data_IF_399276750348
#
_entry.id   IF_399276750348
#
_cell.length_a   1.000
_cell.length_b   1.000
_cell.length_c   1.000
_cell.angle_alpha   90.00
_cell.angle_beta   90.00
_cell.angle_gamma   90.00
#
_symmetry.space_group_name_H-M   'P 1'
#
loop_
_entity.id
_entity.type
_entity.pdbx_description
1 polymer ?
#
# COMPACT_ATOMS: atom_id res chain seq x y z
N UNK A 1 -5.26 6.50 -25.82
CA UNK A 1 -6.24 7.30 -25.66
C UNK A 1 -8.15 6.59 -24.83
N UNK A 2 -8.60 5.52 -25.51
CA UNK A 2 -9.55 4.97 -25.41
C UNK A 2 -9.08 4.39 -23.83
N UNK A 3 -8.10 3.71 -23.76
CA UNK A 3 -7.76 2.70 -22.10
C UNK A 3 -7.47 3.41 -21.29
N UNK A 4 -6.74 4.60 -21.86
CA UNK A 4 -6.01 5.33 -20.75
C UNK A 4 -7.34 6.55 -19.81
N UNK A 5 -8.41 6.92 -20.87
CA UNK A 5 -9.70 7.68 -19.91
C UNK A 5 -10.14 7.02 -19.39
N UNK A 6 -10.77 5.14 -19.66
CA UNK A 6 -11.20 4.91 -18.95
C UNK A 6 -10.11 4.12 -17.70
N UNK A 7 -9.26 4.31 -17.92
CA UNK A 7 -8.10 3.68 -16.33
C UNK A 7 -8.00 5.33 -15.56
N UNK A 8 -8.12 6.41 -15.84
CA UNK A 8 -8.17 7.98 -14.94
C UNK A 8 -9.77 7.74 -14.41
N UNK A 9 -10.70 7.61 -15.60
CA UNK A 9 -12.48 7.35 -15.09
C UNK A 9 -12.83 6.16 -14.16
N UNK A 10 -11.98 5.05 -14.15
CA UNK A 10 -12.05 4.37 -13.05
C UNK A 10 -11.67 5.14 -11.50
N UNK A 11 -10.73 5.23 -11.23
CA UNK A 11 -9.71 5.56 -10.23
C UNK A 11 -10.83 6.78 -9.62
N UNK A 12 -11.21 8.11 -10.56
CA UNK A 12 -11.99 8.92 -10.11
C UNK A 12 -13.53 8.68 -9.37
N UNK A 13 -13.79 7.43 -10.22
CA UNK A 13 -15.35 6.82 -10.29
C UNK A 13 -15.35 5.98 -8.92
N UNK A 14 -13.97 5.36 -8.25
CA UNK A 14 -13.47 4.56 -7.53
C UNK A 14 -13.16 5.38 -6.25
N UNK A 15 -12.94 6.65 -5.88
CA UNK A 15 -12.62 7.74 -5.17
C UNK A 15 -14.06 8.24 -4.68
N UNK A 16 -15.08 8.48 -5.64
CA UNK A 16 -16.53 8.54 -5.58
C UNK A 16 -17.26 7.74 -4.57
N UNK A 17 -17.42 6.53 -4.89
CA UNK A 17 -17.78 5.10 -4.32
C UNK A 17 -17.18 4.78 -3.09
N UNK A 18 -16.03 5.59 -2.94
CA UNK A 18 -15.32 5.24 -1.02
C UNK A 18 -15.84 6.55 -0.47
N UNK A 19 -16.11 7.54 -1.02
CA UNK A 19 -17.00 8.67 -0.16
C UNK A 19 -17.90 8.54 -0.03
N UNK A 20 -18.82 8.22 -0.99
CA UNK A 20 -19.86 7.31 -0.69
C UNK A 20 -20.51 6.98 0.76
N UNK A 21 -19.11 5.69 0.70
CA UNK A 21 -19.53 4.99 1.90
C UNK A 21 -19.23 5.08 3.16
N UNK A 22 -18.28 6.16 3.17
CA UNK A 22 -17.72 6.66 4.42
C UNK A 22 -18.84 8.00 4.79
N UNK A 23 -20.11 8.76 3.71
CA UNK A 23 -21.01 9.03 4.43
C UNK A 23 -22.35 8.48 4.63
N UNK A 24 -21.89 6.86 4.34
CA UNK A 24 -23.29 5.88 4.53
C UNK A 24 -24.13 6.13 3.62
N UNK A 25 -24.24 6.79 2.86
CA UNK A 25 -24.81 6.73 1.29
C UNK A 25 -24.87 5.55 0.70
N UNK A 26 -23.84 4.87 0.80
CA UNK A 26 -23.96 3.27 0.00
C UNK A 26 -24.34 2.34 0.18
N UNK A 27 -24.17 1.23 -0.43
CA UNK A 27 -24.89 -0.03 0.12
C UNK A 27 -23.90 -1.22 -0.25
N UNK A 28 -23.39 -0.87 0.70
CA UNK A 28 -22.04 -2.51 0.54
C UNK A 28 -22.65 -3.47 0.35
N UNK A 29 -22.59 -3.85 -0.59
CA UNK A 29 -22.74 -5.66 -1.04
C UNK A 29 -21.73 -6.12 -0.40
N UNK A 30 -21.67 -7.24 -0.03
CA UNK A 30 -19.96 -7.32 0.83
C UNK A 30 -19.28 -7.52 0.22
N UNK A 31 -18.18 -6.59 0.64
CA UNK A 31 -16.54 -6.40 0.34
C UNK A 31 -15.95 -7.58 0.06
N UNK A 32 -16.39 -8.81 0.40
CA UNK A 32 -16.10 -10.08 -0.17
C UNK A 32 -16.50 -10.47 -1.80
N UNK A 33 -17.38 -10.30 -2.40
CA UNK A 33 -17.55 -10.49 -3.85
C UNK A 33 -16.66 -10.13 -4.72
N UNK A 34 -16.01 -10.89 -5.44
CA UNK A 34 -15.38 -10.16 -6.36
C UNK A 34 -16.23 -9.57 -7.45
N UNK A 35 -15.70 -8.14 -7.72
CA UNK A 35 -16.81 -7.25 -8.76
C UNK A 35 -17.18 -7.83 -10.14
N UNK A 36 -16.49 -9.00 -10.42
CA UNK A 36 -16.76 -9.54 -11.40
C UNK A 36 -17.93 -10.63 -11.30
N UNK A 37 -18.68 -10.84 -10.30
CA UNK A 37 -19.69 -11.57 -10.31
C UNK A 37 -21.28 -10.90 -10.33
N UNK A 38 -21.33 -9.62 -10.78
CA UNK A 38 -22.45 -8.65 -10.94
C UNK A 38 -22.70 -8.00 -11.89
N UNK A 39 -21.58 -8.08 -12.75
CA UNK A 39 -21.61 -7.12 -14.34
C UNK A 39 -21.29 -7.98 -15.34
N UNK A 40 -22.25 -8.46 -16.11
CA UNK A 40 -21.99 -8.90 -17.68
C UNK A 40 -21.59 -7.83 -18.37
N UNK A 41 -20.46 -7.70 -18.55
CA UNK A 41 -19.69 -6.74 -19.07
C UNK A 41 -19.43 -7.99 -20.74
N UNK A 42 -20.50 -7.75 -21.15
CA UNK A 42 -20.31 -9.05 -22.87
C UNK A 42 -19.35 -8.61 -23.65
N UNK A 43 -17.84 -7.49 -23.19
CA UNK A 43 -17.11 -7.13 -24.44
C UNK A 43 -15.80 -7.72 -24.55
N UNK A 44 -15.46 -8.08 -23.42
CA UNK A 44 -14.72 -8.82 -23.10
C UNK A 44 -14.61 -10.09 -23.15
N UNK A 45 -14.05 -10.75 -24.15
CA UNK A 45 -14.37 -12.73 -24.45
C UNK A 45 -13.83 -13.18 -23.27
N UNK A 46 -13.26 -14.11 -23.05
CA UNK A 46 -13.46 -15.17 -21.78
C UNK A 46 -12.13 -14.78 -21.53
N UNK A 47 -11.93 -13.89 -20.54
CA UNK A 47 -10.98 -13.70 -19.89
C UNK A 47 -10.99 -15.03 -19.44
N UNK A 48 -9.55 -16.14 -19.32
CA UNK A 48 -9.06 -16.82 -18.44
C UNK A 48 -8.39 -16.29 -17.32
N UNK A 49 -9.14 -15.52 -16.23
CA UNK A 49 -9.04 -15.43 -14.83
C UNK A 49 -8.48 -16.52 -14.24
N UNK A 50 -6.81 -16.60 -14.43
CA UNK A 50 -6.45 -17.01 -12.90
C UNK A 50 -6.60 -15.76 -12.12
N UNK A 51 -7.59 -16.09 -11.22
CA UNK A 51 -7.83 -15.28 -10.12
C UNK A 51 -6.38 -15.89 -9.38
N UNK A 52 -5.43 -14.57 -9.04
CA UNK A 52 -4.62 -14.82 -7.94
C UNK A 52 -5.64 -14.22 -7.28
N UNK A 53 -5.17 -15.76 -6.45
CA UNK A 53 -6.14 -15.82 -5.08
C UNK A 53 -4.72 -15.43 -3.75
N UNK A 54 -4.97 -14.48 -3.35
CA UNK A 54 -4.49 -13.43 -2.82
C UNK A 54 -5.42 -14.76 -1.07
N UNK A 55 -4.01 -15.84 -0.96
CA UNK A 55 -4.35 -16.16 0.13
C UNK A 55 -3.83 -15.64 1.20
N UNK A 56 -4.27 -14.76 2.25
CA UNK A 56 -3.83 -14.98 3.50
C UNK A 56 -4.95 -15.87 4.09
N UNK A 57 -3.84 -17.45 3.94
CA UNK A 57 -3.96 -18.74 4.96
C UNK A 57 -2.93 -18.32 6.30
N UNK A 58 -3.80 -17.32 6.76
CA UNK A 58 -3.68 -17.60 8.73
C UNK A 58 -4.94 -18.03 8.84
N UNK A 59 -4.95 -19.25 9.88
CA UNK A 59 -5.85 -20.23 10.10
C UNK A 59 -7.07 -19.37 11.54
N UNK A 60 -7.53 -19.64 10.13
CA UNK A 60 -9.79 -19.48 11.22
C UNK A 60 -9.60 -18.48 12.40
N UNK A 61 -8.56 -17.74 12.71
CA UNK A 61 -8.91 -16.76 14.03
C UNK A 61 -9.25 -15.91 13.46
N UNK A 62 -10.44 -14.81 13.20
CA UNK A 62 -10.66 -13.54 13.69
C UNK A 62 -9.98 -13.50 14.85
N UNK A 63 -9.28 -12.09 15.17
CA UNK A 63 -8.53 -11.10 15.91
C UNK A 63 -9.97 -10.36 15.92
N UNK A 64 -10.80 -10.62 16.98
CA UNK A 64 -11.71 -9.39 17.42
C UNK A 64 -10.79 -8.19 18.00
N UNK A 65 -10.45 -7.20 17.42
CA UNK A 65 -9.82 -5.88 18.08
C UNK A 65 -10.81 -5.20 18.93
N UNK A 66 -10.98 -5.61 20.09
CA UNK A 66 -12.40 -5.42 21.19
C UNK A 66 -11.56 -3.85 21.53
N UNK A 67 -11.99 -3.14 20.61
CA UNK A 67 -11.34 -1.46 20.87
C UNK A 67 -12.36 -0.92 19.65
N UNK A 68 -13.26 -0.35 19.24
CA UNK A 68 -13.18 0.74 18.20
C UNK A 68 -12.42 1.96 18.69
N UNK A 69 -11.66 2.19 18.10
CA UNK A 69 -11.03 3.62 18.23
C UNK A 69 -12.22 4.42 16.98
N UNK A 70 -12.40 5.50 17.34
CA UNK A 70 -13.02 5.89 16.15
C UNK A 70 -12.09 6.77 15.87
N UNK A 71 -11.58 6.29 14.10
CA UNK A 71 -11.03 6.95 13.00
C UNK A 71 -12.32 7.69 12.32
N UNK A 72 -11.83 8.84 12.72
CA UNK A 72 -12.23 9.87 11.35
C UNK A 72 -12.45 9.39 9.81
N UNK A 73 -13.11 8.66 9.46
CA UNK A 73 -13.22 7.60 8.14
C UNK A 73 -12.74 8.59 7.29
N UNK A 74 -13.32 10.09 7.33
CA UNK A 74 -13.09 10.81 6.09
C UNK A 74 -11.43 11.48 5.96
N UNK A 75 -10.60 11.27 6.92
CA UNK A 75 -8.96 11.36 7.02
C UNK A 75 -8.26 10.13 6.31
N UNK A 76 -8.97 8.63 6.18
CA UNK A 76 -8.09 7.52 5.78
C UNK A 76 -7.98 7.97 4.27
N UNK A 77 -7.24 7.45 4.09
CA UNK A 77 -6.46 7.31 2.38
C UNK A 77 -5.68 6.20 1.70
N UNK A 78 -5.84 6.21 0.44
CA UNK A 78 -4.50 4.87 -0.01
C UNK A 78 -3.94 5.20 -1.17
N UNK A 79 -2.75 4.76 -1.01
CA UNK A 79 -1.96 4.71 -2.61
C UNK A 79 -2.77 3.97 -3.49
N UNK A 80 -2.38 3.82 -5.34
CA UNK A 80 -2.89 2.67 -5.98
C UNK A 80 -2.05 2.79 -7.05
N UNK A 81 -0.94 1.56 -6.84
CA UNK A 81 -0.55 1.15 -8.35
C UNK A 81 -1.29 -0.05 -8.86
N UNK A 82 -1.49 0.11 -10.13
CA UNK A 82 -1.71 -1.11 -10.84
C UNK A 82 -1.90 -1.34 -12.65
N UNK A 83 -1.10 -2.64 -12.00
CA UNK A 83 -0.40 -3.30 -13.60
C UNK A 83 -1.23 -3.73 -14.26
N UNK A 84 -1.84 -3.52 -15.51
CA UNK A 84 -2.25 -4.63 -16.54
C UNK A 84 -1.86 -5.08 -17.50
N UNK A 85 -1.07 -6.55 -17.78
CA UNK A 85 -0.68 -6.86 -18.96
C UNK A 85 -1.62 -7.53 -19.56
N UNK A 86 -1.24 -7.29 -20.80
CA UNK A 86 -1.89 -8.05 -21.95
C UNK A 86 -0.67 -8.97 -22.68
N UNK A 87 -1.01 -9.50 -23.88
CA UNK A 87 0.23 -10.17 -25.11
C UNK A 87 1.43 -8.51 -25.40
N UNK A 88 0.51 -7.38 -25.84
CA UNK A 88 1.40 -6.86 -26.75
C UNK A 88 1.78 -5.14 -25.46
N UNK A 89 1.39 -5.58 -24.45
CA UNK A 89 1.30 -4.02 -23.16
C UNK A 89 1.35 -4.23 -22.07
N UNK A 90 2.19 -3.56 -21.84
CA UNK A 90 2.09 -3.49 -19.62
C UNK A 90 1.79 -2.04 -19.50
N UNK A 91 0.51 -1.95 -19.38
CA UNK A 91 -0.39 -0.41 -18.95
C UNK A 91 -0.01 -0.57 -17.16
N UNK A 92 0.77 0.71 -16.66
CA UNK A 92 0.58 1.00 -15.80
C UNK A 92 -0.30 2.24 -14.93
N UNK A 93 -1.40 2.52 -14.24
CA UNK A 93 -2.09 3.30 -13.53
C UNK A 93 -1.24 3.81 -12.23
N UNK A 94 -0.43 4.63 -12.01
CA UNK A 94 0.05 5.01 -10.47
C UNK A 94 -0.91 6.40 -9.72
N UNK A 95 -0.83 6.57 -8.74
CA UNK A 95 -1.67 7.37 -7.66
C UNK A 95 -1.14 7.36 -6.42
N UNK A 96 0.11 7.61 -6.27
CA UNK A 96 0.93 7.89 -4.77
C UNK A 96 2.33 7.75 -5.00
N UNK A 97 2.35 6.93 -3.89
CA UNK A 97 4.23 6.96 -4.05
C UNK A 97 4.53 5.26 -4.01
N UNK A 98 3.64 4.46 -3.79
CA UNK A 98 3.59 2.95 -4.37
C UNK A 98 4.51 3.17 -6.06
N UNK A 99 5.21 2.08 -6.13
CA UNK A 99 6.13 2.06 -7.49
C UNK A 99 5.89 0.76 -8.11
N UNK A 100 5.95 0.66 -9.24
CA UNK A 100 6.02 -0.24 -10.53
C UNK A 100 7.08 -0.29 -11.21
N UNK A 101 8.79 -1.50 -11.21
CA UNK A 101 9.26 -1.43 -11.99
C UNK A 101 9.36 -2.55 -13.09
N UNK A 102 10.29 -2.88 -14.10
CA UNK A 102 10.37 -4.07 -14.52
C UNK A 102 11.73 -4.03 -14.98
N UNK A 103 11.87 -5.27 -15.22
CA UNK A 103 13.33 -5.62 -15.82
C UNK A 103 13.14 -6.53 -17.32
N UNK A 104 14.03 -5.26 -18.13
CA UNK A 104 13.98 -6.29 -19.73
C UNK A 104 15.69 -5.71 -19.93
N UNK A 105 16.22 -7.04 -20.07
CA UNK A 105 17.63 -7.47 -21.20
C UNK A 105 18.37 -7.18 -20.44
N UNK A 106 19.03 -8.11 -19.50
CA UNK A 106 19.98 -7.52 -18.28
C UNK A 106 19.92 -7.06 -17.42
N UNK A 107 18.81 -7.88 -16.60
CA UNK A 107 18.63 -7.21 -15.04
C UNK A 107 18.53 -5.71 -14.86
N UNK A 108 18.15 -5.36 -16.05
CA UNK A 108 18.05 -3.50 -15.75
C UNK A 108 16.97 -3.00 -15.30
N UNK A 109 16.67 -2.20 -14.73
CA UNK A 109 15.29 -1.53 -14.17
C UNK A 109 14.54 -0.87 -15.17
N UNK A 110 14.05 -1.00 -15.72
CA UNK A 110 13.31 0.26 -16.52
C UNK A 110 11.62 0.97 -15.49
N UNK A 111 11.93 1.62 -15.06
CA UNK A 111 10.09 2.24 -14.37
C UNK A 111 8.85 2.22 -15.29
N UNK A 112 7.95 1.88 -14.60
CA UNK A 112 6.30 1.38 -15.09
C UNK A 112 5.72 2.51 -14.42
N UNK A 113 5.94 3.20 -13.20
CA UNK A 113 5.64 4.19 -12.60
C UNK A 113 6.16 5.51 -12.24
N UNK A 114 6.33 6.29 -11.57
CA UNK A 114 6.90 7.87 -11.15
C UNK A 114 6.29 8.02 -9.81
N UNK A 115 6.60 8.08 -8.48
CA UNK A 115 6.02 8.39 -7.17
C UNK A 115 5.41 10.08 -7.43
N UNK A 116 4.16 10.13 -6.97
CA UNK A 116 3.64 11.55 -6.86
C UNK A 116 4.08 11.86 -5.16
N UNK A 117 4.69 13.06 -5.30
CA UNK A 117 5.55 13.49 -3.90
C UNK A 117 5.33 15.12 -3.73
N UNK A 118 4.51 15.48 -2.55
CA UNK A 118 4.03 16.97 -2.70
C UNK A 118 5.15 18.14 -3.21
N UNK A 119 6.77 17.69 -3.07
CA UNK A 119 7.70 18.21 -3.32
C UNK A 119 7.78 18.48 -4.97
N UNK A 120 7.32 17.71 -5.67
CA UNK A 120 7.53 17.26 -7.25
C UNK A 120 7.06 18.87 -7.90
N UNK A 121 7.89 19.28 -8.78
CA UNK A 121 7.51 20.54 -9.33
C UNK A 121 5.97 21.05 -10.41
N UNK A 122 5.61 19.59 -10.77
CA UNK A 122 4.17 19.95 -11.37
C UNK A 122 2.97 19.40 -10.56
N UNK A 123 3.27 18.73 -8.87
CA UNK A 123 2.40 18.62 -7.92
C UNK A 123 2.17 19.65 -7.51
N UNK A 124 3.48 20.45 -6.69
CA UNK A 124 3.74 21.41 -5.65
C UNK A 124 3.01 22.43 -6.63
N UNK A 125 2.99 22.97 -8.10
CA UNK A 125 2.17 24.01 -8.35
C UNK A 125 0.59 23.35 -8.58
N UNK A 126 0.09 22.03 -8.61
CA UNK A 126 -1.55 21.96 -8.73
C UNK A 126 -1.41 21.88 -7.18
N UNK A 127 -0.86 21.71 -5.94
CA UNK A 127 -1.15 22.24 -4.98
C UNK A 127 -1.35 23.39 -4.40
N UNK A 128 -0.49 24.45 -4.91
CA UNK A 128 -0.57 26.25 -4.94
C UNK A 128 -1.67 26.24 -5.38
N UNK A 129 -1.93 26.19 -6.80
CA UNK A 129 -3.22 26.60 -7.45
C UNK A 129 -4.52 25.85 -6.76
N UNK A 130 -4.73 25.02 -5.79
CA UNK A 130 -5.50 24.40 -5.05
C UNK A 130 -5.98 25.41 -4.36
N UNK A 131 -5.36 26.54 -4.08
CA UNK A 131 -5.13 26.88 -2.59
C UNK A 131 -4.47 26.84 -1.35
N UNK A 132 -3.73 25.20 -1.47
CA UNK A 132 -3.00 24.85 -0.56
C UNK A 132 -1.33 25.30 -0.50
N UNK A 133 -0.33 24.20 0.21
CA UNK A 133 0.96 24.85 0.32
C UNK A 133 2.01 23.41 0.52
N UNK A 134 2.82 23.59 0.28
CA UNK A 134 3.97 22.20 1.03
C UNK A 134 4.38 22.75 1.25
N UNK A 135 5.01 21.93 2.96
CA UNK A 135 5.58 22.13 3.83
C UNK A 135 6.46 20.51 4.33
N UNK A 136 7.64 20.83 4.62
CA UNK A 136 8.62 18.96 4.71
C UNK A 136 8.12 18.34 3.82
N UNK A 137 8.06 18.90 2.67
CA UNK A 137 7.71 17.62 1.82
C UNK A 137 5.82 17.06 1.86
N UNK A 138 5.27 17.81 2.49
CA UNK A 138 4.02 16.93 2.72
C UNK A 138 3.08 18.50 2.33
N UNK A 139 1.61 17.81 1.73
CA UNK A 139 0.41 18.98 1.59
C UNK A 139 0.32 19.41 2.92
N UNK A 140 0.22 20.59 2.98
CA UNK A 140 -0.52 21.68 4.10
C UNK A 140 0.38 20.77 5.30
N UNK A 141 1.62 20.37 5.15
CA UNK A 141 2.67 19.90 6.09
C UNK A 141 2.12 18.63 7.28
N UNK A 142 1.15 17.87 6.61
CA UNK A 142 0.21 16.92 7.17
C UNK A 142 0.59 15.66 6.29
N UNK A 143 0.09 15.59 4.97
CA UNK A 143 -0.09 14.19 4.13
C UNK A 143 1.10 14.36 3.28
N UNK A 144 1.89 13.27 3.33
CA UNK A 144 3.31 12.65 2.43
C UNK A 144 3.12 12.45 1.11
N UNK A 145 1.86 12.23 0.02
CA UNK A 145 1.82 12.21 -1.00
C UNK A 145 0.95 12.90 -1.37
N UNK A 146 1.16 13.26 -3.01
CA UNK A 146 0.36 14.49 -3.70
C UNK A 146 -1.10 13.94 -4.66
N UNK A 147 -0.77 12.50 -4.52
CA UNK A 147 -1.91 11.47 -5.20
C UNK A 147 -2.74 10.42 -4.46
N UNK A 148 -3.70 9.93 -4.44
CA UNK A 148 -4.24 9.16 -3.66
C UNK A 148 -6.10 8.91 -3.84
N UNK A 149 -6.20 8.28 -3.38
CA UNK A 149 -7.89 7.43 -3.18
C UNK A 149 -8.25 7.80 -1.58
N UNK A 150 -9.06 8.64 -1.39
CA UNK A 150 -9.88 8.85 -0.05
C UNK A 150 -9.34 10.37 0.35
N UNK A 151 -8.60 10.91 1.73
CA UNK A 151 -7.95 11.80 2.09
C UNK A 151 -8.51 12.91 1.59
N UNK A 152 -10.27 12.77 2.08
CA UNK A 152 -11.04 13.88 1.68
C UNK A 152 -10.90 15.46 1.87
N UNK A 153 -10.51 15.67 3.40
CA UNK A 153 -10.00 16.83 3.88
C UNK A 153 -9.60 17.22 2.77
N UNK A 154 -8.72 17.06 2.03
CA UNK A 154 -7.81 17.73 0.54
C UNK A 154 -8.91 18.00 -0.72
N UNK A 155 -9.91 17.39 -0.58
CA UNK A 155 -10.85 17.57 -1.59
C UNK A 155 -12.07 17.92 -1.54
N UNK A 156 -12.72 18.81 -2.61
CA UNK A 156 -14.16 19.32 -2.66
C UNK A 156 -14.83 18.23 -2.56
N UNK A 157 -15.65 17.67 -1.56
CA UNK A 157 -16.62 16.71 -2.05
C UNK A 157 -17.31 16.30 -2.73
N UNK A 158 -18.30 17.65 -2.72
CA UNK A 158 -19.03 18.12 -4.29
C UNK A 158 -18.70 18.18 -5.49
N UNK A 159 -17.32 18.16 -5.73
CA UNK A 159 -16.97 17.58 -7.27
C UNK A 159 -16.99 15.95 -7.17
N UNK A 160 -15.66 15.47 -6.18
CA UNK A 160 -15.95 14.14 -5.99
C UNK A 160 -17.37 13.12 -6.46
N UNK A 161 -17.79 13.32 -5.67
CA UNK A 161 -19.37 12.97 -5.88
C UNK A 161 -19.82 12.47 -7.17
N UNK A 162 -19.52 13.87 -8.30
CA UNK A 162 -19.91 14.31 -9.63
C UNK A 162 -19.38 13.72 -10.48
N UNK A 163 -18.11 13.18 -10.16
CA UNK A 163 -17.48 11.78 -11.16
C UNK A 163 -17.15 12.64 -12.86
N UNK A 164 -16.26 11.38 -13.01
CA UNK A 164 -16.01 12.27 -14.76
C UNK A 164 -17.08 12.57 -15.76
N UNK A 165 -18.18 12.65 -14.91
CA UNK A 165 -19.41 12.96 -16.04
C UNK A 165 -19.14 14.58 -15.76
N UNK A 166 -17.98 15.34 -15.61
CA UNK A 166 -18.00 16.85 -15.93
C UNK A 166 -17.24 17.21 -17.32
N UNK A 167 -16.77 15.82 -17.99
CA UNK A 167 -15.78 16.63 -19.59
C UNK A 167 -16.37 17.41 -20.09
N UNK A 168 -17.44 17.92 -20.39
CA UNK A 168 -18.57 18.66 -21.05
C UNK A 168 -19.42 19.94 -20.68
N UNK A 169 -18.17 20.99 -20.49
CA UNK A 169 -18.17 22.14 -21.24
C UNK A 169 -17.89 23.22 -19.45
N UNK A 170 -16.64 23.87 -20.19
CA UNK A 170 -16.46 25.26 -19.67
C UNK A 170 -17.84 25.83 -19.73
N UNK A 171 -18.49 25.99 -19.13
CA UNK A 171 -19.64 27.25 -18.72
C UNK A 171 -20.26 27.12 -17.75
N UNK A 172 -20.60 28.21 -17.20
CA UNK A 172 -21.39 28.82 -16.51
C UNK A 172 -22.53 27.89 -15.40
N UNK A 173 -22.54 28.27 -14.07
CA UNK A 173 -23.98 28.04 -13.32
C UNK A 173 -24.56 27.05 -12.88
N UNK A 174 -24.95 26.94 -11.85
CA UNK A 174 -25.42 27.31 -11.04
C UNK A 174 -25.66 27.02 -9.63
N UNK A 175 -25.74 27.70 -8.68
CA UNK A 175 -26.13 28.34 -7.50
C UNK A 175 -27.56 27.48 -6.92
N UNK A 176 -27.32 26.21 -6.02
CA UNK A 176 -28.62 25.91 -5.12
C UNK A 176 -27.91 25.59 -3.50
N UNK A 177 -27.89 27.16 -3.12
CA UNK A 177 -27.47 26.97 -1.65
C UNK A 177 -29.72 27.53 -1.28
N UNK A 178 -30.10 26.70 -1.93
CA UNK A 178 -31.66 26.99 -1.85
C UNK A 178 -32.37 25.99 -0.61
N UNK A 179 -31.59 25.33 -0.06
CA UNK A 179 -32.10 23.92 0.59
C UNK A 179 -31.68 23.54 2.05
N UNK A 180 -30.21 24.45 2.35
CA UNK A 180 -29.68 24.32 3.52
C UNK A 180 -30.37 25.56 4.89
N UNK A 181 -31.04 26.66 4.16
CA UNK A 181 -31.61 27.35 5.38
C UNK A 181 -33.47 27.15 5.35
N UNK A 182 -33.54 26.15 5.81
CA UNK A 182 -34.86 25.88 6.41
C UNK A 182 -34.88 25.04 8.16
N UNK A 183 -33.91 25.40 9.05
CA UNK A 183 -33.84 25.00 10.48
C UNK A 183 -33.08 26.27 11.47
N UNK A 184 -33.91 27.09 11.70
CA UNK A 184 -33.47 28.28 12.83
C UNK A 184 -34.42 29.53 12.18
N UNK A 185 -35.57 29.46 13.31
CA UNK A 185 -35.88 31.35 13.03
C UNK A 185 -35.50 31.75 14.39
N UNK A 186 -35.64 32.72 13.84
CA UNK A 186 -35.15 34.14 15.18
C UNK A 186 -34.38 35.12 14.61
N UNK A 187 -35.03 35.88 14.75
CA UNK A 187 -35.01 37.39 14.71
C UNK A 187 -34.00 38.28 15.75
N UNK A 188 -33.45 39.01 14.78
CA UNK A 188 -32.41 39.94 15.26
C UNK A 188 -31.64 40.48 14.34
N UNK A 189 -31.55 41.88 14.22
CA UNK A 189 -30.70 42.82 13.11
C UNK A 189 -29.59 43.43 13.84
N UNK A 190 -28.63 43.08 12.92
CA UNK A 190 -27.47 44.05 12.62
C UNK A 190 -26.11 43.69 11.52
N UNK A 191 -25.91 44.96 10.92
CA UNK A 191 -25.33 45.52 9.50
C UNK A 191 -23.66 45.32 10.66
N UNK A 192 -23.01 44.41 10.27
CA UNK A 192 -21.42 44.57 9.83
C UNK A 192 -20.17 43.37 9.33
N UNK A 193 -19.95 43.93 8.18
CA UNK A 193 -18.48 42.94 7.36
C UNK A 193 -18.98 42.52 6.77
N UNK A 194 -18.37 42.74 5.21
CA UNK A 194 -18.60 42.04 3.51
C UNK A 194 -18.11 40.91 3.67
N UNK A 195 -19.14 39.84 3.10
CA UNK A 195 -18.63 38.48 2.70
C UNK A 195 -17.88 38.58 1.30
N UNK A 196 -16.68 38.87 1.64
CA UNK A 196 -16.11 38.23 -0.23
C UNK A 196 -16.24 37.08 -0.21
N UNK A 197 -17.36 36.07 -0.58
CA UNK A 197 -17.67 35.32 -0.90
C UNK A 197 -17.17 34.81 -2.76
N UNK A 198 -15.86 34.29 -2.22
CA UNK A 198 -15.15 33.89 -3.14
C UNK A 198 -15.79 32.71 -3.59
N UNK A 199 -15.92 33.16 -4.89
CA UNK A 199 -16.51 32.00 -6.03
C UNK A 199 -15.43 31.12 -6.23
N UNK A 200 -15.07 30.37 -5.10
CA UNK A 200 -14.06 29.34 -5.09
C UNK A 200 -14.81 28.54 -6.56
N UNK A 201 -13.82 28.23 -7.71
CA UNK A 201 -13.97 27.84 -8.48
C UNK A 201 -13.90 26.06 -8.04
N UNK A 202 -15.26 25.33 -8.58
CA UNK A 202 -14.68 23.59 -8.08
C UNK A 202 -13.82 23.40 -9.08
N UNK A 203 -13.07 22.99 -8.31
CA UNK A 203 -11.98 22.32 -9.01
C UNK A 203 -12.22 20.97 -9.58
N UNK A 204 -11.57 20.31 -10.90
CA UNK A 204 -12.17 19.04 -11.58
C UNK A 204 -10.75 18.02 -9.94
N UNK A 205 -11.55 16.87 -10.32
CA UNK A 205 -10.65 15.71 -9.43
C UNK A 205 -8.90 16.01 -9.57
N UNK A 206 -8.54 16.31 -10.76
CA UNK A 206 -7.30 15.77 -10.96
C UNK A 206 -6.44 17.74 -10.57
N UNK A 207 -7.15 18.47 -10.17
CA UNK A 207 -6.92 19.63 -9.59
C UNK A 207 -6.83 19.49 -8.51
N UNK A 208 -7.34 19.08 -7.67
CA UNK A 208 -7.29 18.90 -6.34
C UNK A 208 -5.91 18.96 -5.40
N UNK A 209 -5.91 18.76 -4.41
CA UNK A 209 -4.79 19.29 -3.78
C UNK A 209 -4.36 17.79 -3.64
N UNK A 210 -4.96 17.07 -3.23
CA UNK A 210 -4.43 14.98 -3.36
C UNK A 210 -5.37 15.06 -4.53
N UNK A 211 -4.95 14.31 -5.76
CA UNK A 211 -5.67 13.85 -6.97
C UNK A 211 -5.69 12.59 -6.59
N UNK A 212 -6.91 12.34 -6.88
CA UNK A 212 -7.12 11.04 -7.28
C UNK A 212 -6.82 9.95 -8.35
N UNK A 213 -6.65 10.99 -9.36
CA UNK A 213 -6.26 10.55 -10.99
C UNK A 213 -4.98 10.27 -11.14
N UNK A 214 -4.37 9.29 -11.34
CA UNK A 214 -3.74 8.36 -11.48
C UNK A 214 -2.82 8.54 -13.22
N UNK A 215 -1.51 8.84 -12.99
CA UNK A 215 -0.72 8.65 -14.24
C UNK A 215 -0.51 7.31 -14.71
N UNK A 216 -0.43 7.30 -16.24
CA UNK A 216 -0.32 6.17 -17.37
C UNK A 216 1.13 6.36 -17.90
N UNK A 217 1.39 4.56 -17.40
CA UNK A 217 2.84 4.44 -18.58
C UNK A 217 2.00 3.82 -19.19
N UNK A 218 1.98 3.51 -20.70
CA UNK A 218 1.73 2.51 -21.64
C UNK A 218 3.55 2.04 -22.65
N UNK A 219 3.51 0.80 -22.11
CA UNK A 219 5.10 0.56 -22.12
C UNK A 219 4.55 -0.73 -23.55
N UNK A 220 5.21 -1.17 -24.62
CA UNK A 220 5.46 -1.78 -25.09
C UNK A 220 5.87 -3.66 -24.82
N UNK A 221 5.41 -4.50 -24.39
CA UNK A 221 5.43 -5.80 -24.26
C UNK A 221 6.70 -6.40 -25.23
N UNK A 222 7.99 -6.90 -24.77
CA UNK A 222 8.88 -7.71 -25.39
C UNK A 222 9.13 -9.32 -24.75
N UNK A 223 8.37 -10.18 -25.23
CA UNK A 223 8.21 -11.65 -24.80
C UNK A 223 9.90 -11.88 -24.93
N UNK A 224 10.91 -11.85 -25.82
CA UNK A 224 11.90 -12.15 -25.75
C UNK A 224 13.07 -11.55 -24.95
N UNK A 225 12.85 -10.30 -24.70
CA UNK A 225 13.48 -9.31 -23.50
C UNK A 225 13.17 -8.86 -22.08
N UNK A 226 11.47 -9.24 -21.73
CA UNK A 226 11.02 -9.25 -20.67
C UNK A 226 10.93 -10.15 -19.80
N UNK A 227 11.70 -9.95 -18.68
CA UNK A 227 12.49 -10.73 -17.66
C UNK A 227 10.78 -10.77 -16.32
N UNK A 228 10.59 -9.88 -15.84
CA UNK A 228 9.62 -9.80 -14.62
C UNK A 228 9.27 -8.20 -14.36
N UNK A 229 8.33 -7.95 -13.38
CA UNK A 229 7.80 -7.08 -13.04
C UNK A 229 7.64 -6.84 -11.61
N UNK A 230 8.46 -6.15 -10.63
CA UNK A 230 8.14 -5.42 -9.34
C UNK A 230 7.38 -4.61 -9.22
N UNK A 231 6.10 -4.68 -7.86
CA UNK A 231 4.95 -4.17 -8.00
C UNK A 231 5.49 -3.63 -6.26
N UNK A 232 5.66 -2.56 -5.67
CA UNK A 232 5.42 -2.77 -3.83
C UNK A 232 5.60 -1.36 -3.51
N UNK A 233 4.98 -1.05 -2.02
CA UNK A 233 4.63 0.30 -1.47
C UNK A 233 6.22 0.46 -1.04
N UNK A 234 5.79 2.13 -0.43
CA UNK A 234 7.02 2.80 -0.50
C UNK A 234 8.27 1.95 0.85
N UNK A 235 7.63 1.17 1.74
CA UNK A 235 8.47 0.02 2.60
C UNK A 235 9.45 -0.51 2.41
N UNK A 236 9.62 -0.71 0.79
CA UNK A 236 10.79 -0.96 0.34
C UNK A 236 11.19 -0.35 -0.51
N UNK A 237 10.73 0.85 -1.39
CA UNK A 237 11.27 1.21 -1.97
C UNK A 237 12.14 2.29 -1.31
N UNK A 238 11.92 3.06 -0.38
CA UNK A 238 13.21 3.59 0.58
C UNK A 238 13.68 3.32 1.28
N UNK A 239 14.40 1.49 1.17
CA UNK A 239 15.68 1.39 1.07
C UNK A 239 16.15 0.70 0.22
N UNK A 240 15.46 0.42 -0.82
CA UNK A 240 15.80 -0.09 -2.66
C UNK A 240 15.38 0.90 -3.37
N UNK A 241 16.80 1.27 -4.24
CA UNK A 241 16.53 1.41 -5.79
C UNK A 241 16.02 0.98 -6.26
N UNK A 242 15.39 1.36 -7.76
CA UNK A 242 14.81 0.47 -8.78
C UNK A 242 15.89 -0.69 -9.08
N UNK A 243 16.89 -0.13 -9.42
CA UNK A 243 18.23 -1.55 -10.13
C UNK A 243 18.68 -1.90 -9.03
N UNK A 244 18.63 -1.83 -7.34
CA UNK A 244 19.24 -2.57 -6.33
C UNK A 244 17.43 -3.68 -6.66
N UNK A 245 16.70 -3.66 -6.24
CA UNK A 245 15.76 -4.21 -6.02
C UNK A 245 15.51 -5.43 -7.31
N UNK A 246 15.49 -4.81 -8.74
CA UNK A 246 15.20 -5.47 -9.70
C UNK A 246 16.74 -6.37 -10.19
N UNK A 247 18.09 -6.29 -9.54
CA UNK A 247 19.03 -6.87 -9.18
C UNK A 247 19.03 -8.54 -7.94
N UNK A 248 18.66 -7.75 -7.07
CA UNK A 248 17.95 -8.94 -5.74
C UNK A 248 17.10 -9.58 -6.09
N UNK A 249 16.24 -9.15 -6.94
CA UNK A 249 15.01 -10.15 -7.43
C UNK A 249 15.46 -11.03 -8.53
N UNK A 250 16.58 -10.55 -9.39
CA UNK A 250 17.16 -11.66 -10.24
C UNK A 250 17.99 -12.41 -9.41
N UNK A 251 18.89 -12.34 -8.74
CA UNK A 251 20.03 -13.07 -8.14
C UNK A 251 19.14 -14.17 -7.44
N UNK A 252 18.09 -13.75 -6.92
CA UNK A 252 17.62 -14.84 -6.14
C UNK A 252 16.70 -15.47 -7.36
N UNK A 253 16.29 -15.49 -8.16
CA UNK A 253 16.13 -16.23 -9.30
C UNK A 253 17.61 -17.12 -9.71
N UNK A 254 18.92 -16.77 -10.15
CA UNK A 254 19.56 -16.99 -10.60
C UNK A 254 20.54 -18.18 -9.63
N UNK A 255 19.85 -18.16 -7.96
CA UNK A 255 20.25 -18.87 -7.42
C UNK A 255 19.33 -20.25 -6.85
N UNK A 256 18.23 -20.16 -7.74
CA UNK A 256 17.71 -21.23 -8.10
C UNK A 256 15.93 -21.12 -7.39
N UNK A 257 15.92 -19.71 -7.09
CA UNK A 257 14.51 -19.77 -6.16
C UNK A 257 13.45 -19.60 -7.53
N UNK A 258 12.20 -20.93 -7.52
CA UNK A 258 11.29 -20.52 -8.41
C UNK A 258 9.76 -20.39 -7.75
N UNK A 259 9.71 -20.59 -6.59
CA UNK A 259 8.91 -20.15 -6.00
C UNK A 259 8.70 -18.23 -5.72
N UNK A 260 7.53 -18.12 -6.45
CA UNK A 260 7.50 -16.59 -6.37
C UNK A 260 7.19 -15.84 -4.74
N UNK A 261 6.50 -16.42 -3.94
CA UNK A 261 6.18 -16.17 -2.70
C UNK A 261 7.23 -16.29 -1.78
N UNK A 262 8.24 -17.20 -1.99
CA UNK A 262 9.55 -17.14 -1.26
C UNK A 262 10.66 -16.18 -1.73
N UNK A 263 10.46 -15.42 -3.15
CA UNK A 263 10.97 -14.67 -3.54
C UNK A 263 10.62 -13.17 -2.82
N UNK A 264 9.36 -12.73 -3.12
CA UNK A 264 8.76 -12.07 -1.94
C UNK A 264 9.22 -11.98 -0.67
N UNK A 265 9.03 -13.58 0.05
CA UNK A 265 9.38 -13.04 1.27
C UNK A 265 11.03 -13.06 1.69
N UNK A 266 11.75 -13.25 0.95
CA UNK A 266 12.86 -12.45 0.93
C UNK A 266 13.73 -11.02 0.43
N UNK A 267 12.88 -10.48 -0.59
CA UNK A 267 12.90 -9.11 -0.81
C UNK A 267 11.95 -8.50 0.25
N UNK A 268 11.09 -9.03 1.03
CA UNK A 268 10.72 -8.51 2.78
C UNK A 268 11.74 -8.77 3.76
N UNK A 269 12.02 -9.36 3.75
CA UNK A 269 12.75 -9.82 4.82
C UNK A 269 14.52 -9.18 4.43
N UNK A 270 14.76 -8.75 3.64
CA UNK A 270 16.02 -8.02 3.25
C UNK A 270 16.08 -6.55 3.38
N UNK A 271 14.86 -6.21 3.01
CA UNK A 271 14.45 -4.67 3.34
C UNK A 271 14.26 -4.22 4.75
N UNK A 272 13.96 -4.92 5.48
CA UNK A 272 13.36 -5.35 7.21
C UNK A 272 15.37 -5.23 7.79
N UNK A 273 15.71 -5.69 7.11
CA UNK A 273 17.65 -5.85 7.50
C UNK A 273 18.27 -4.74 6.87
N UNK A 274 17.53 -4.43 5.96
CA UNK A 274 18.25 -2.51 5.66
C UNK A 274 17.76 -1.51 6.83
N UNK A 275 16.66 -1.42 7.29
CA UNK A 275 16.27 -0.71 8.39
C UNK A 275 14.79 -0.58 7.87
N UNK A 276 14.17 -0.69 6.80
CA UNK A 276 12.41 -0.43 6.79
C UNK A 276 11.73 -0.68 8.05
N UNK A 277 10.72 0.28 8.14
CA UNK A 277 10.29 0.32 9.37
C UNK A 277 9.05 0.37 9.40
N UNK A 278 8.71 0.68 7.74
CA UNK A 278 7.11 0.59 7.21
C UNK A 278 6.45 -1.00 7.32
N UNK A 279 5.00 -0.82 6.75
CA UNK A 279 4.25 -1.83 6.34
C UNK A 279 5.09 -2.10 4.85
N UNK A 280 5.01 -3.29 4.73
CA UNK A 280 5.60 -4.20 3.18
C UNK A 280 4.62 -5.16 2.53
N UNK A 281 4.24 -4.51 1.37
CA UNK A 281 3.94 -5.20 0.33
C UNK A 281 4.42 -5.08 -0.92
N UNK A 282 4.65 -6.32 -1.41
CA UNK A 282 5.44 -6.77 -2.42
C UNK A 282 4.90 -7.39 -3.37
N UNK A 283 4.63 -7.73 -4.53
CA UNK A 283 4.27 -8.38 -5.69
C UNK A 283 5.01 -8.68 -6.82
N UNK A 284 5.51 -9.70 -7.11
CA UNK A 284 6.57 -10.22 -8.37
C UNK A 284 5.69 -11.00 -9.44
N UNK A 285 5.81 -10.68 -10.81
CA UNK A 285 5.28 -11.28 -11.98
C UNK A 285 6.27 -11.72 -13.07
N UNK A 286 6.55 -12.83 -13.07
CA UNK A 286 7.55 -13.65 -13.74
C UNK A 286 7.19 -13.69 -15.22
N UNK A 287 7.97 -13.23 -16.07
CA UNK A 287 8.07 -13.57 -17.50
C UNK A 287 8.26 -14.81 -18.22
N UNK A 288 8.61 -15.34 -19.15
CA UNK A 288 8.97 -16.26 -19.55
C UNK A 288 10.53 -16.82 -20.15
N UNK A 289 11.30 -14.95 -20.39
CA UNK A 289 12.60 -14.93 -20.34
C UNK A 289 13.20 -15.22 -19.19
N UNK A 290 12.35 -14.62 -18.25
CA UNK A 290 13.69 -14.54 -16.58
C UNK A 290 13.57 -16.10 -16.68
N UNK A 291 15.00 -16.74 -16.59
CA UNK A 291 15.53 -17.91 -16.38
C UNK A 291 15.59 -18.20 -14.79
N UNK A 292 15.59 -19.82 -14.20
CA UNK A 292 15.82 -19.94 -12.81
C UNK A 292 17.18 -20.75 -12.96
N UNK A 293 18.08 -20.27 -12.20
CA UNK A 293 19.43 -21.07 -12.50
C UNK A 293 19.17 -22.05 -11.51
N UNK A 294 20.48 -22.67 -11.30
CA UNK A 294 21.05 -24.18 -10.77
C UNK A 294 21.58 -23.71 -9.13
N UNK A 295 20.92 -23.89 -7.89
CA UNK A 295 21.43 -23.30 -6.67
C UNK A 295 19.89 -23.81 -5.57
N UNK A 296 20.38 -23.97 -4.16
CA UNK A 296 19.85 -24.05 -3.09
C UNK A 296 18.33 -23.12 -2.88
N UNK A 297 18.24 -21.95 -3.87
CA UNK A 297 17.28 -21.05 -3.61
C UNK A 297 16.93 -19.70 -2.35
N UNK A 298 15.86 -19.52 -2.18
CA UNK A 298 16.28 -18.92 -0.75
C UNK A 298 16.80 -19.47 0.73
N UNK A 299 16.32 -20.83 0.86
CA UNK A 299 16.99 -21.58 1.89
C UNK A 299 18.47 -21.32 2.14
N UNK A 300 19.42 -21.64 0.70
CA UNK A 300 20.53 -21.63 0.76
C UNK A 300 21.24 -20.55 0.90
N UNK A 301 20.27 -19.57 0.78
CA UNK A 301 20.72 -17.84 0.66
C UNK A 301 20.87 -17.43 2.29
N UNK A 302 19.75 -18.16 2.62
CA UNK A 302 19.75 -17.56 4.19
C UNK A 302 20.76 -18.54 4.82
N UNK A 303 20.92 -19.43 4.89
CA UNK A 303 22.12 -19.74 4.89
C UNK A 303 23.46 -19.47 5.06
N UNK A 304 23.57 -18.96 4.04
CA UNK A 304 25.06 -18.61 3.37
C UNK A 304 24.71 -17.30 4.44
N UNK A 305 24.02 -16.21 4.51
CA UNK A 305 23.89 -15.33 5.68
C UNK A 305 23.98 -15.16 6.96
N UNK A 306 23.62 -16.66 7.35
CA UNK A 306 23.93 -16.64 8.91
C UNK A 306 25.21 -17.23 9.05
N UNK A 307 25.62 -18.16 8.15
CA UNK A 307 27.33 -18.63 8.46
C UNK A 307 28.07 -17.03 8.39
N UNK A 308 27.79 -16.32 7.45
CA UNK A 308 28.49 -15.15 7.36
C UNK A 308 28.46 -13.90 8.83
N UNK A 309 27.26 -13.98 9.10
CA UNK A 309 27.12 -12.94 10.39
C UNK A 309 27.84 -13.30 11.91
N UNK A 310 27.95 -14.71 11.90
CA UNK A 310 28.53 -15.69 12.41
C UNK A 310 29.88 -15.58 12.46
N UNK A 311 30.18 -15.16 11.10
CA UNK A 311 31.78 -15.17 11.45
C UNK A 311 32.29 -13.55 11.35
N UNK A 312 31.33 -12.91 11.31
CA UNK A 312 31.84 -11.05 11.66
C UNK A 312 31.80 -11.30 13.66
N UNK A 313 30.61 -11.90 13.84
CA UNK A 313 30.55 -11.56 15.44
C UNK A 313 31.57 -11.80 16.30
N UNK A 314 32.53 -13.18 15.58
CA UNK A 314 33.72 -13.61 16.41
C UNK A 314 34.48 -12.51 17.12
N UNK A 315 34.20 -11.05 16.98
CA UNK A 315 35.29 -10.46 18.10
C UNK A 315 34.80 -9.30 18.60
N UNK A 316 33.00 -9.26 18.78
CA UNK A 316 32.60 -8.24 19.55
C UNK A 316 31.47 -8.59 19.92
N UNK A 317 31.43 -8.86 21.24
CA UNK A 317 30.03 -9.15 22.07
C UNK A 317 29.11 -7.55 22.47
N UNK A 318 27.99 -7.35 21.97
CA UNK A 318 27.63 -6.48 22.09
C UNK A 318 25.96 -7.20 21.93
N UNK A 319 25.37 -6.99 22.96
CA UNK A 319 24.08 -7.50 23.09
C UNK A 319 22.84 -7.15 22.16
N UNK A 320 22.98 -5.83 21.49
CA UNK A 320 21.79 -5.26 20.58
C UNK A 320 22.09 -6.84 18.98
N UNK A 321 23.35 -7.20 18.56
CA UNK A 321 23.41 -7.91 17.64
C UNK A 321 22.64 -9.16 17.64
N UNK A 322 23.07 -10.05 19.24
CA UNK A 322 21.76 -11.14 19.79
C UNK A 322 20.38 -11.01 19.38
N UNK A 323 19.89 -9.42 19.58
CA UNK A 323 18.56 -9.31 19.67
C UNK A 323 18.51 -9.54 17.82
N UNK A 324 19.14 -8.87 17.07
CA UNK A 324 18.74 -8.84 15.89
C UNK A 324 19.14 -10.32 15.42
N UNK A 325 20.02 -11.15 15.61
CA UNK A 325 20.66 -12.30 15.68
C UNK A 325 19.38 -13.31 15.59
N UNK A 326 18.38 -13.46 16.82
CA UNK A 326 17.41 -13.90 17.78
C UNK A 326 16.05 -13.46 16.64
N UNK A 327 16.12 -12.35 16.32
CA UNK A 327 14.78 -11.55 15.14
C UNK A 327 14.74 -12.92 13.48
N UNK A 328 15.90 -12.26 13.27
CA UNK A 328 16.72 -13.25 11.90
C UNK A 328 16.48 -14.85 12.35
N UNK A 329 16.26 -15.22 13.43
CA UNK A 329 16.10 -16.66 13.58
C UNK A 329 14.49 -17.04 13.54
N UNK A 330 13.82 -16.08 14.14
CA UNK A 330 12.50 -16.11 14.09
C UNK A 330 11.75 -16.06 13.24
N UNK A 331 11.92 -14.98 12.63
CA UNK A 331 11.67 -14.80 10.82
C UNK A 331 11.89 -15.51 10.00
N UNK A 332 13.19 -16.57 10.18
CA UNK A 332 13.66 -17.36 9.21
C UNK A 332 13.17 -18.72 9.51
N UNK A 333 12.19 -19.20 10.23
CA UNK A 333 11.48 -20.52 10.57
C UNK A 333 11.16 -20.72 9.20
N UNK A 334 12.37 -22.04 8.59
CA UNK A 334 11.22 -22.40 7.57
C UNK A 334 10.05 -23.62 7.19
N UNK A 335 8.45 -22.60 7.15
CA UNK A 335 7.82 -23.18 6.42
C UNK A 335 7.42 -24.56 5.95
N UNK A 336 7.57 -25.53 6.88
CA UNK A 336 7.82 -27.04 6.61
C UNK A 336 6.22 -27.44 6.21
N UNK A 337 5.95 -27.63 5.29
CA UNK A 337 4.46 -27.98 4.75
C UNK A 337 4.31 -29.47 5.62
N UNK A 338 3.31 -29.85 5.99
CA UNK A 338 2.93 -31.23 6.68
C UNK A 338 3.09 -32.07 6.41
N UNK A 339 3.58 -32.32 4.91
CA UNK A 339 3.42 -33.66 4.38
C UNK A 339 4.92 -33.97 4.24
N UNK A 340 5.51 -33.50 5.11
CA UNK A 340 7.23 -34.44 5.39
C UNK A 340 7.54 -34.30 6.45
N UNK A 341 6.26 -34.70 7.78
CA UNK A 341 7.11 -35.09 9.25
C UNK A 341 6.38 -36.60 9.02
N UNK A 342 7.67 -37.12 8.65
CA UNK A 342 7.46 -38.97 8.52
C UNK A 342 8.56 -39.41 9.64
N UNK A 343 8.76 -39.51 10.67
CA UNK A 343 9.93 -40.20 11.45
C UNK A 343 10.54 -39.26 12.35
N UNK A 344 9.96 -39.08 13.42
CA UNK A 344 10.59 -38.38 14.46
C UNK A 344 9.92 -37.90 16.37
N UNK A 345 10.23 -38.64 16.86
CA UNK A 345 9.66 -39.12 18.16
C UNK A 345 9.10 -37.64 18.83
N UNK A 346 7.74 -37.79 19.10
CA UNK A 346 6.94 -36.63 19.76
C UNK A 346 7.99 -37.01 21.31
N UNK A 347 8.78 -35.68 21.99
CA UNK A 347 8.25 -34.91 23.08
C UNK A 347 7.86 -33.97 23.55
N UNK A 348 6.86 -34.36 24.30
CA UNK A 348 5.67 -33.28 24.78
C UNK A 348 6.93 -32.29 25.58
N UNK A 349 6.95 -31.11 25.30
CA UNK A 349 7.08 -29.93 26.21
C UNK A 349 5.95 -29.71 26.78
N UNK A 350 6.28 -29.32 28.37
CA UNK A 350 5.15 -29.06 29.27
C UNK A 350 5.29 -27.83 29.41
N UNK A 351 3.94 -27.13 28.99
CA UNK A 351 3.67 -25.69 29.35
C UNK A 351 4.50 -25.60 31.23
N UNK A 352 4.92 -24.46 31.82
CA UNK A 352 5.40 -24.28 33.13
C UNK A 352 4.22 -23.22 33.02
N UNK A 353 3.59 -22.95 33.71
CA UNK A 353 2.30 -21.90 34.08
C UNK A 353 2.81 -21.31 35.09
N UNK A 354 3.20 -19.86 35.59
CA UNK A 354 3.95 -19.27 36.59
C UNK A 354 2.40 -18.65 37.23
N UNK A 355 1.87 -19.46 37.90
CA UNK A 355 0.92 -19.28 39.20
C UNK A 355 1.48 -18.29 40.04
N UNK A 356 1.24 -16.55 39.92
CA UNK A 356 1.23 -15.68 40.97
C UNK A 356 -0.04 -15.13 42.23
N UNK A 357 0.25 -15.96 42.89
CA UNK A 357 -0.89 -15.84 43.73
C UNK A 357 -0.47 -16.15 45.55
N UNK A 358 0.15 -15.42 45.96
CA UNK A 358 -0.04 -15.45 47.90
C UNK A 358 0.69 -15.90 48.70
N UNK A 359 1.24 -15.38 49.42
CA UNK A 359 1.60 -15.49 51.07
C UNK A 359 1.26 -14.22 51.54
N UNK A 360 0.11 -13.72 52.26
CA UNK A 360 0.13 -13.48 53.62
C UNK A 360 1.31 -14.37 55.09
N UNK A 361 1.73 -13.64 55.79
CA UNK A 361 1.45 -12.83 56.76
C UNK A 361 2.80 -12.76 57.83
N UNK A 362 3.80 -11.84 58.06
CA UNK A 362 3.23 -11.49 59.24
C UNK A 362 4.60 -10.76 60.56
N UNK A 363 4.62 -9.47 61.25
CA UNK A 363 4.80 -8.55 62.08
C UNK A 363 6.20 -8.02 62.25
N UNK A 364 6.01 -6.66 61.95
CA UNK A 364 6.72 -6.23 63.34
C UNK A 364 7.71 -4.64 62.82
N UNK A 365 6.54 -3.72 63.04
CA UNK A 365 7.43 -2.31 64.20
C UNK A 365 8.41 -1.71 63.26
N UNK A 366 7.25 -0.20 63.51
CA UNK A 366 7.98 1.06 63.98
C UNK A 366 8.76 1.68 63.38
N UNK A 367 8.37 2.90 62.96
CA UNK A 367 8.87 4.79 62.78
C UNK A 367 9.33 4.85 61.98
N UNK A 368 8.93 6.43 60.88
CA UNK A 368 8.62 7.64 61.46
C UNK A 368 9.72 7.66 61.12
N UNK A 369 9.56 9.15 59.62
CA UNK A 369 10.00 10.33 59.66
C UNK A 369 9.70 10.53 58.30
N UNK A 370 9.00 12.16 58.26
CA UNK A 370 9.06 13.13 57.26
C UNK A 370 9.87 12.72 55.92
#
# INVERSE_FOLDING_TARGET
>A
MLLERSLRDAFVDLDAEILGEVRGDARVEDANVPYALGHHHSDFGPVESRAVDVFVRDGGKAFAVDHPVPVDDEDAGTTAVVVMTTPRWMVCANAGDSRAVYSRSSHRAVPLSYDHKPDDEDEERRIREAGGYVSGGRVEGDLAVSRGLGDYRFKDPDVVVSGSRGEAGGGARRSTMAQRQRRHGGEGGGKVGGDDDCDVPMLRPSEQKVSPVPDIIVQNRDPDEDEFVVIACDGIWDVQSNNECVRMVADIFAEGESNLGLVCKEVLDLCLMKGSKDNMTACVIKFPKQTIGKGGGVLARRERRGAEASTRNGGRDNIDEQQKVQLLRRVFNPYVPPAQREGGQAQEEKDESVDDDKEEEVLGGDRGNR
#
